data_IF_292510858098
#
_entry.id   IF_292510858098
#
_cell.length_a   1.000
_cell.length_b   1.000
_cell.length_c   1.000
_cell.angle_alpha   90.00
_cell.angle_beta   90.00
_cell.angle_gamma   90.00
#
_symmetry.space_group_name_H-M   'P 1'
#
loop_
_entity.id
_entity.type
_entity.pdbx_description
1 polymer ?
#
# COMPACT_ATOMS: atom_id res chain seq x y z
N UNK A 1 -4.44 -21.72 12.53
CA UNK A 1 -4.90 -21.72 11.08
C UNK A 1 -3.73 -21.46 10.51
N UNK A 2 -3.52 -21.85 8.85
CA UNK A 2 -2.17 -21.25 8.54
C UNK A 2 -2.22 -19.68 8.18
N UNK A 3 -0.99 -19.12 8.08
CA UNK A 3 -0.57 -17.55 8.40
C UNK A 3 -0.37 -17.41 6.69
N UNK A 4 -1.36 -16.40 6.22
CA UNK A 4 -0.98 -15.95 4.92
C UNK A 4 -0.81 -14.47 5.09
N UNK A 5 0.43 -14.38 4.48
CA UNK A 5 1.30 -12.61 4.40
C UNK A 5 0.66 -12.29 2.65
N UNK A 6 0.01 -10.99 2.75
CA UNK A 6 0.38 -10.57 1.16
C UNK A 6 0.90 -9.37 1.64
N UNK A 7 1.94 -9.24 0.38
CA UNK A 7 2.82 -7.59 -0.45
C UNK A 7 1.73 -7.10 -1.33
N UNK A 8 1.12 -5.94 -0.93
CA UNK A 8 0.44 -5.16 -2.18
C UNK A 8 0.94 -4.24 -2.27
N UNK A 9 0.69 -3.59 -4.21
CA UNK A 9 1.34 -2.35 -4.34
C UNK A 9 -0.03 -1.88 -5.38
N UNK A 10 0.37 -0.75 -5.92
CA UNK A 10 -0.70 -0.01 -6.94
C UNK A 10 -1.24 -0.97 -7.63
N UNK A 11 -0.32 -2.24 -8.48
CA UNK A 11 -1.27 -2.52 -9.39
C UNK A 11 -2.66 -4.03 -9.10
N UNK A 12 -2.94 -3.92 -7.39
CA UNK A 12 -3.34 -4.14 -6.93
C UNK A 12 -5.06 -3.65 -7.16
N UNK A 13 -4.89 -2.05 -7.01
CA UNK A 13 -6.05 -0.79 -7.38
C UNK A 13 -6.15 -0.94 -8.53
N UNK A 14 -5.84 -1.04 -9.52
CA UNK A 14 -6.16 -0.72 -11.06
C UNK A 14 -7.18 -0.90 -11.60
N UNK A 15 -7.70 -2.24 -11.51
CA UNK A 15 -9.06 -2.77 -11.39
C UNK A 15 -9.95 -2.45 -10.62
N UNK A 16 -9.94 -1.31 -9.71
CA UNK A 16 -10.64 -0.58 -8.93
C UNK A 16 -11.00 1.37 -9.47
N UNK A 17 -9.97 1.57 -10.44
CA UNK A 17 -9.65 2.53 -11.04
C UNK A 17 -8.51 3.41 -11.04
N UNK A 18 -7.74 3.31 -9.74
CA UNK A 18 -6.39 3.63 -9.48
C UNK A 18 -5.83 3.81 -10.46
N UNK A 19 -4.90 5.17 -10.64
CA UNK A 19 -3.68 4.48 -11.80
C UNK A 19 -2.56 4.02 -11.05
N UNK A 20 -1.76 3.29 -11.67
CA UNK A 20 -0.49 2.95 -11.12
C UNK A 20 0.60 4.10 -11.08
N UNK A 21 1.32 4.71 -10.20
CA UNK A 21 2.84 5.36 -10.15
C UNK A 21 3.78 5.49 -11.43
N UNK A 22 3.79 4.43 -11.42
CA UNK A 22 5.12 4.38 -12.64
C UNK A 22 4.13 3.42 -14.14
N UNK A 23 4.72 3.24 -14.98
CA UNK A 23 4.38 3.11 -16.31
C UNK A 23 3.51 4.08 -17.05
N UNK A 24 3.24 3.94 -18.27
CA UNK A 24 2.70 4.84 -19.48
C UNK A 24 1.30 5.18 -18.83
N UNK A 25 1.18 6.19 -18.98
CA UNK A 25 -0.10 7.05 -18.07
C UNK A 25 -0.40 6.72 -16.63
N UNK A 26 0.94 6.37 -15.59
CA UNK A 26 1.13 6.66 -14.36
C UNK A 26 1.33 7.92 -13.90
N UNK A 27 1.19 8.22 -12.56
CA UNK A 27 1.21 9.42 -12.13
C UNK A 27 2.05 10.17 -12.38
N UNK A 28 3.34 9.40 -12.30
CA UNK A 28 4.41 10.03 -12.30
C UNK A 28 4.77 11.15 -13.70
N UNK A 29 4.00 10.51 -14.98
CA UNK A 29 4.29 11.27 -15.92
C UNK A 29 3.50 12.44 -16.03
N UNK A 30 1.88 12.86 -15.18
CA UNK A 30 1.56 14.03 -14.55
C UNK A 30 2.55 14.64 -13.35
N UNK A 31 2.76 14.58 -13.21
CA UNK A 31 3.77 14.69 -11.48
C UNK A 31 5.09 14.07 -10.94
N UNK A 32 5.85 15.12 -11.22
CA UNK A 32 7.59 14.14 -10.68
C UNK A 32 7.30 13.88 -9.47
N UNK A 33 7.88 12.60 -9.22
CA UNK A 33 8.04 11.94 -7.78
C UNK A 33 8.63 13.07 -6.80
N UNK A 34 9.29 13.65 -7.39
CA UNK A 34 10.21 14.39 -6.41
C UNK A 34 9.63 15.41 -5.98
N UNK A 35 9.06 15.88 -6.45
CA UNK A 35 8.25 17.25 -6.43
C UNK A 35 6.43 17.13 -5.36
N UNK A 36 6.14 15.70 -5.66
CA UNK A 36 4.37 15.88 -4.85
C UNK A 36 5.08 14.51 -3.99
N UNK A 37 5.85 13.77 -3.81
CA UNK A 37 6.37 12.48 -2.87
C UNK A 37 7.22 12.33 -2.44
N UNK A 38 8.35 13.38 -2.24
CA UNK A 38 8.71 13.65 -1.17
C UNK A 38 9.65 14.33 -0.30
N UNK A 39 9.80 14.61 0.56
CA UNK A 39 10.18 15.38 2.10
C UNK A 39 10.65 16.89 1.35
N UNK A 40 11.51 17.05 0.70
CA UNK A 40 12.77 18.00 -0.37
C UNK A 40 11.23 18.68 -0.90
N UNK A 41 10.00 17.71 -1.74
CA UNK A 41 9.53 18.01 -2.18
C UNK A 41 7.82 19.43 -2.17
N UNK A 42 7.87 18.68 -0.38
CA UNK A 42 6.73 19.31 0.47
C UNK A 42 7.59 20.46 1.09
N UNK A 43 8.75 20.22 1.46
CA UNK A 43 10.05 21.71 2.14
C UNK A 43 9.85 22.69 1.20
N UNK A 44 10.23 22.38 -0.32
CA UNK A 44 10.06 23.46 -1.03
C UNK A 44 8.49 24.05 -1.89
N UNK A 45 7.92 23.34 -1.78
CA UNK A 45 6.29 23.59 -2.14
C UNK A 45 5.13 22.75 -1.65
N UNK A 46 4.88 23.42 -0.28
CA UNK A 46 3.87 22.32 0.05
C UNK A 46 2.31 22.54 -0.26
N UNK A 47 2.12 23.94 -0.74
CA UNK A 47 0.76 24.24 -1.07
C UNK A 47 0.70 22.76 -2.38
N UNK A 48 1.04 22.96 -3.28
CA UNK A 48 1.31 21.85 -4.67
C UNK A 48 1.06 20.95 -4.09
N UNK A 49 1.91 20.15 -2.91
CA UNK A 49 2.01 18.75 -2.23
C UNK A 49 0.32 18.80 -1.94
N UNK A 50 -0.05 19.56 -0.61
CA UNK A 50 -1.41 19.45 -0.12
C UNK A 50 -2.55 19.16 -0.94
N UNK A 51 -2.36 19.99 -2.21
CA UNK A 51 -3.58 19.51 -3.51
C UNK A 51 -2.81 18.74 -4.47
N UNK A 52 -2.02 18.09 -4.72
CA UNK A 52 -1.74 16.89 -4.99
C UNK A 52 -2.62 15.73 -4.26
N UNK A 53 -1.98 15.55 -2.70
CA UNK A 53 -3.19 14.69 -2.21
C UNK A 53 -4.43 14.95 -1.73
N UNK A 54 -5.15 16.23 -1.54
CA UNK A 54 -6.38 16.58 -2.10
C UNK A 54 -7.05 16.11 -2.90
N UNK A 55 -6.61 16.26 -4.35
CA UNK A 55 -7.06 15.54 -5.56
C UNK A 55 -7.55 14.16 -5.30
N UNK A 56 -5.79 13.24 -4.68
CA UNK A 56 -6.30 11.95 -4.68
C UNK A 56 -7.06 11.68 -3.84
N UNK A 57 -7.41 12.29 -2.78
CA UNK A 57 -8.63 11.58 -1.53
C UNK A 57 -9.94 11.88 -2.47
N UNK A 58 -10.07 12.84 -3.30
CA UNK A 58 -11.53 12.92 -3.96
C UNK A 58 -11.47 11.69 -5.14
N UNK A 59 -10.19 11.31 -5.41
CA UNK A 59 -10.49 10.06 -6.63
C UNK A 59 -10.70 8.81 -5.69
N UNK A 60 -10.22 8.77 -4.76
CA UNK A 60 -10.42 7.48 -3.90
C UNK A 60 -11.64 7.33 -2.77
N UNK A 61 -12.62 8.24 -2.99
CA UNK A 61 -13.71 8.11 -2.60
C UNK A 61 -14.73 7.71 -4.07
N UNK A 62 -14.65 8.12 -4.83
CA UNK A 62 -15.53 7.66 -6.26
C UNK A 62 -14.86 6.29 -6.73
N UNK A 63 -13.70 5.35 -6.02
CA UNK A 63 -13.66 3.84 -6.12
C UNK A 63 -14.09 2.96 -5.14
N UNK A 64 -14.46 1.84 -6.14
CA UNK A 64 -14.44 0.60 -4.73
C UNK A 64 -13.32 -0.64 -5.11
N UNK A 65 -13.50 -1.08 -4.08
CA UNK A 65 -12.72 -2.44 -3.63
C UNK A 65 -13.18 -2.76 -4.60
N UNK A 66 -11.85 -3.89 -5.93
CA UNK A 66 -12.43 -4.79 -7.00
C UNK A 66 -12.51 -6.06 -6.09
N UNK A 67 -12.69 -7.13 -6.84
CA UNK A 67 -12.70 -8.90 -7.01
C UNK A 67 -11.42 -9.17 -6.03
N UNK A 68 -10.10 -8.72 -6.39
CA UNK A 68 -8.95 -9.40 -5.86
C UNK A 68 -9.08 -8.61 -3.91
N UNK A 69 -9.27 -7.61 -3.94
CA UNK A 69 -9.42 -7.05 -2.57
C UNK A 69 -10.38 -8.17 -1.77
N UNK A 70 -11.48 -8.16 -2.25
CA UNK A 70 -12.81 -8.90 -1.29
C UNK A 70 -12.54 -10.80 -1.56
N UNK A 71 -11.68 -11.37 -2.26
CA UNK A 71 -10.72 -12.72 -2.44
C UNK A 71 -10.14 -12.33 -0.66
N UNK A 72 -9.04 -11.67 -1.10
CA UNK A 72 -8.20 -11.32 0.02
C UNK A 72 -9.01 -11.26 1.34
N UNK A 73 -9.88 -10.65 1.78
CA UNK A 73 -10.82 -10.50 2.63
C UNK A 73 -11.40 -11.59 3.37
N UNK A 74 -11.77 -12.18 2.00
CA UNK A 74 -12.76 -13.81 2.21
C UNK A 74 -12.28 -14.76 2.87
N UNK A 75 -10.46 -14.86 2.49
CA UNK A 75 -9.52 -15.69 3.18
C UNK A 75 -9.55 -15.87 4.58
N UNK A 76 -9.68 -14.41 5.26
CA UNK A 76 -9.83 -14.63 6.56
C UNK A 76 -11.08 -15.87 7.40
N UNK A 77 -11.64 -16.00 6.90
CA UNK A 77 -12.84 -17.42 7.11
C UNK A 77 -11.82 -18.29 7.20
N UNK A 78 -11.14 -18.91 7.29
CA UNK A 78 -10.31 -19.98 6.79
C UNK A 78 -9.13 -20.09 7.81
N UNK A 79 -7.99 -18.73 7.36
CA UNK A 79 -6.74 -18.45 7.75
C UNK A 79 -6.46 -17.27 8.50
N UNK A 80 -5.26 -17.43 9.08
CA UNK A 80 -5.11 -15.77 9.75
C UNK A 80 -3.90 -14.94 8.26
N UNK A 81 -4.85 -13.59 8.17
CA UNK A 81 -4.36 -12.85 7.25
C UNK A 81 -3.57 -11.81 7.47
N UNK A 82 -2.98 -11.45 7.13
CA UNK A 82 -1.97 -9.99 7.09
C UNK A 82 -1.74 -9.53 5.45
N UNK A 83 -1.94 -8.35 5.59
CA UNK A 83 -2.08 -7.60 4.44
C UNK A 83 -0.95 -6.66 4.91
N UNK A 84 0.18 -6.44 3.99
CA UNK A 84 1.23 -5.42 4.22
C UNK A 84 1.17 -4.35 2.58
N UNK A 85 0.68 -3.41 3.00
CA UNK A 85 0.58 -2.89 1.67
C UNK A 85 1.50 -1.44 1.30
N UNK A 86 1.98 -1.60 0.35
CA UNK A 86 2.14 0.03 -0.36
C UNK A 86 1.53 0.86 -0.78
N UNK A 87 0.76 0.44 -0.59
CA UNK A 87 -0.84 1.37 -0.87
C UNK A 87 -1.36 2.29 -0.22
N UNK A 88 -1.43 3.51 -0.34
CA UNK A 88 -2.18 4.55 0.56
C UNK A 88 -3.54 4.65 0.90
N UNK A 89 -4.48 3.76 -0.22
CA UNK A 89 -5.81 3.79 -0.56
C UNK A 89 -6.18 2.63 0.22
N UNK A 90 -7.27 2.80 0.95
CA UNK A 90 -8.08 2.30 1.95
C UNK A 90 -9.60 0.76 1.39
N UNK A 91 -8.85 0.29 0.22
CA UNK A 91 -9.96 -0.74 -0.23
C UNK A 91 -9.51 -1.92 0.42
N UNK A 92 -8.02 -1.89 0.67
CA UNK A 92 -8.41 -3.70 1.40
C UNK A 92 -9.47 -3.55 2.82
N UNK A 93 -9.32 -2.78 3.74
CA UNK A 93 -10.48 -2.19 4.78
C UNK A 93 -11.94 -2.11 4.24
N UNK A 94 -12.07 -1.32 3.14
CA UNK A 94 -13.48 -1.26 2.23
C UNK A 94 -14.01 -2.35 1.99
N UNK A 95 -13.07 -3.90 1.84
CA UNK A 95 -12.99 -4.76 1.30
C UNK A 95 -13.96 -5.62 2.26
N UNK A 96 -13.31 -5.45 3.72
CA UNK A 96 -13.43 -6.14 4.85
C UNK A 96 -12.26 -6.84 5.73
N UNK A 97 -11.21 -6.84 4.83
CA UNK A 97 -9.75 -7.14 5.66
C UNK A 97 -9.83 -6.56 6.58
N UNK A 98 -8.94 -7.48 7.86
CA UNK A 98 -9.12 -7.13 9.14
C UNK A 98 -7.49 -6.38 9.97
N UNK A 99 -6.56 -7.02 9.32
CA UNK A 99 -5.34 -6.75 9.57
C UNK A 99 -4.63 -6.41 8.63
N UNK A 100 -4.13 -5.03 8.43
CA UNK A 100 -3.71 -4.44 7.22
C UNK A 100 -2.89 -3.33 7.97
N UNK A 101 -1.24 -3.86 7.30
CA UNK A 101 -0.21 -2.63 7.93
C UNK A 101 0.27 -2.21 6.54
N UNK A 102 0.09 -0.73 6.56
CA UNK A 102 0.44 0.71 5.85
C UNK A 102 1.69 0.94 6.13
N UNK A 103 2.52 0.77 4.85
CA UNK A 103 3.80 1.04 4.96
C UNK A 103 4.19 2.17 4.96
N UNK A 104 3.55 2.79 3.75
CA UNK A 104 3.13 4.39 3.50
C UNK A 104 2.12 5.26 4.21
N UNK A 105 2.06 4.60 4.84
CA UNK A 105 0.78 5.27 5.42
C UNK A 105 -0.63 5.33 4.68
N UNK A 106 -1.60 6.34 4.89
CA UNK A 106 -2.75 6.35 4.97
C UNK A 106 -3.57 7.51 4.48
N UNK A 107 -4.14 7.81 2.87
CA UNK A 107 -4.29 8.81 2.45
C UNK A 107 -5.66 9.56 3.48
N UNK A 108 -6.49 8.70 3.48
CA UNK A 108 -7.68 9.14 4.40
C UNK A 108 -7.03 9.64 5.70
N UNK A 109 -5.85 9.34 6.40
CA UNK A 109 -5.51 10.25 7.23
C UNK A 109 -4.56 11.55 7.44
N UNK A 110 -4.67 11.98 8.51
CA UNK A 110 -3.43 13.60 8.53
C UNK A 110 -3.04 12.89 9.47
N UNK A 111 -1.50 14.10 9.80
CA UNK A 111 -0.55 14.21 10.59
C UNK A 111 0.07 15.55 11.23
N UNK A 112 0.96 15.52 11.98
CA UNK A 112 1.76 16.59 12.38
C UNK A 112 2.96 16.86 11.39
N UNK A 113 3.26 18.16 10.67
CA UNK A 113 4.25 18.12 10.08
C UNK A 113 5.51 17.89 11.04
N UNK A 114 5.59 18.24 12.14
CA UNK A 114 6.42 18.64 12.97
C UNK A 114 6.86 17.15 13.41
N UNK A 115 6.12 16.36 13.95
CA UNK A 115 6.15 14.57 14.49
C UNK A 115 4.89 13.42 13.32
N UNK A 116 5.56 13.35 12.02
CA UNK A 116 4.46 12.75 11.04
C UNK A 116 4.59 11.32 11.97
N UNK A 117 5.19 10.04 12.36
CA UNK A 117 5.32 9.53 13.18
C UNK A 117 4.66 8.62 14.35
N UNK A 118 4.09 10.35 14.72
CA UNK A 118 3.54 10.32 16.34
C UNK A 118 2.02 9.81 15.94
N UNK A 119 1.77 8.73 16.25
CA UNK A 119 0.49 8.36 16.35
C UNK A 119 -0.30 8.97 16.99
N UNK A 120 -0.25 9.33 17.94
CA UNK A 120 -1.12 10.13 18.80
C UNK A 120 -1.68 11.62 18.21
N UNK A 121 -1.01 12.10 17.29
CA UNK A 121 -0.96 13.34 16.00
C UNK A 121 -1.97 13.24 14.39
N UNK A 122 -2.55 11.62 14.58
CA UNK A 122 -2.63 11.14 13.71
C UNK A 122 -4.45 11.08 13.79
N UNK A 123 -5.61 11.63 12.82
CA UNK A 123 -6.50 11.99 12.80
C UNK A 123 -6.84 11.58 11.32
N UNK A 124 -8.24 10.78 11.18
CA UNK A 124 -8.68 10.12 10.33
C UNK A 124 -9.43 11.64 9.29
N UNK A 125 -9.63 11.29 8.44
CA UNK A 125 -10.38 12.84 7.44
C UNK A 125 -11.47 11.75 7.09
N UNK A 126 -13.09 12.76 6.82
CA UNK A 126 -14.11 12.25 6.47
C UNK A 126 -14.07 13.03 5.17
N UNK A 127 -15.63 12.88 4.58
CA UNK A 127 -16.15 13.45 3.16
C UNK A 127 -16.01 14.97 3.59
N UNK A 128 -16.59 15.44 5.16
CA UNK A 128 -17.04 17.06 5.47
C UNK A 128 -15.56 18.23 6.25
N UNK A 129 -14.74 16.89 5.62
CA UNK A 129 -13.16 17.36 6.40
C UNK A 129 -12.05 16.70 5.38
N UNK A 130 -12.36 16.86 4.38
CA UNK A 130 -11.27 15.84 2.85
C UNK A 130 -10.34 16.62 2.82
N UNK A 131 -10.11 18.00 2.50
CA UNK A 131 -9.41 18.81 2.26
C UNK A 131 -7.98 19.36 3.37
N UNK A 132 -6.65 19.44 3.21
CA UNK A 132 -6.04 19.93 4.14
C UNK A 132 -5.17 21.19 3.21
N UNK A 133 -5.40 22.20 3.96
CA UNK A 133 -4.92 23.48 3.00
C UNK A 133 -4.05 24.27 4.11
N UNK A 134 -3.05 25.22 3.35
CA UNK A 134 -1.94 25.86 3.84
C UNK A 134 -2.54 26.59 5.51
N UNK A 135 -1.95 26.33 6.49
CA UNK A 135 -2.23 27.01 7.72
C UNK A 135 -3.50 26.05 8.43
N UNK A 136 -3.31 24.75 8.39
CA UNK A 136 -4.47 24.03 9.03
C UNK A 136 -3.59 23.56 10.30
N UNK A 137 -4.20 23.13 11.20
CA UNK A 137 -2.91 22.42 12.56
C UNK A 137 -3.39 21.40 12.67
N UNK A 138 -2.13 20.70 13.35
CA UNK A 138 -2.13 19.88 13.83
C UNK A 138 -2.25 20.23 15.20
N UNK A 139 -2.21 19.17 16.31
CA UNK A 139 -2.52 19.38 17.75
C UNK A 139 -1.80 20.20 18.47
N UNK A 140 -0.14 19.61 18.01
CA UNK A 140 0.90 20.53 18.24
C UNK A 140 1.61 21.61 18.10
N UNK A 141 0.14 22.68 17.37
CA UNK A 141 -0.12 23.18 16.32
C UNK A 141 1.17 23.65 15.59
N UNK A 142 1.92 22.79 14.80
CA UNK A 142 2.24 22.74 13.42
C UNK A 142 1.39 22.29 12.59
N UNK A 143 1.84 22.47 10.90
CA UNK A 143 1.04 22.41 10.06
C UNK A 143 0.25 21.31 10.09
N UNK A 144 -0.83 20.63 9.71
CA UNK A 144 -1.19 19.67 9.63
C UNK A 144 -0.70 18.94 8.00
N UNK A 145 -0.45 17.65 7.99
CA UNK A 145 0.19 17.30 6.27
C UNK A 145 -0.60 15.82 6.29
N UNK A 146 -0.54 15.61 4.69
CA UNK A 146 -1.34 14.23 4.56
C UNK A 146 -0.27 13.05 5.61
N UNK A 147 -0.91 11.86 5.99
CA UNK A 147 0.01 10.83 6.57
C UNK A 147 0.26 9.82 5.83
N UNK A 148 1.50 10.16 4.98
CA UNK A 148 1.64 9.81 4.09
C UNK A 148 3.38 9.51 4.53
N UNK A 149 4.37 8.51 3.76
CA UNK A 149 5.52 8.14 4.34
C UNK A 149 5.83 8.21 2.22
N UNK A 150 6.96 10.15 2.83
CA UNK A 150 7.39 10.44 1.71
C UNK A 150 8.99 9.65 1.27
N UNK A 151 9.39 9.53 0.32
CA UNK A 151 10.81 9.18 -0.09
C UNK A 151 11.94 10.83 0.28
N UNK A 152 12.60 10.24 0.85
CA UNK A 152 13.54 10.78 2.54
C UNK A 152 13.03 10.07 3.93
N UNK A 153 12.10 9.98 3.85
CA UNK A 153 11.46 9.51 4.91
C UNK A 153 11.75 8.48 5.63
N UNK A 154 11.46 7.82 7.37
CA UNK A 154 11.62 6.82 7.26
C UNK A 154 10.55 6.00 7.31
N UNK A 155 10.01 5.07 7.21
CA UNK A 155 9.16 3.42 6.88
C UNK A 155 9.05 3.31 8.43
N UNK A 156 8.28 3.84 9.29
CA UNK A 156 7.77 3.28 10.55
C UNK A 156 7.27 2.00 10.50
N UNK A 157 6.64 1.14 9.28
CA UNK A 157 5.57 -0.02 10.04
C UNK A 157 6.64 -1.48 8.95
N UNK A 158 8.15 -0.77 8.64
CA UNK A 158 8.94 -1.90 8.16
C UNK A 158 9.07 -3.45 9.22
N UNK A 159 9.28 -2.78 10.78
CA UNK A 159 9.57 -3.77 11.64
C UNK A 159 8.06 -4.70 11.85
N UNK A 160 7.07 -3.79 11.70
CA UNK A 160 6.06 -4.75 12.05
C UNK A 160 5.67 -5.85 10.93
N UNK A 161 5.59 -5.14 9.51
CA UNK A 161 5.64 -6.21 8.24
C UNK A 161 6.66 -7.22 8.50
N UNK A 162 7.97 -7.13 8.60
CA UNK A 162 9.39 -8.13 9.14
C UNK A 162 8.63 -8.96 9.83
N UNK A 163 8.16 -8.65 11.31
CA UNK A 163 7.34 -9.83 11.86
C UNK A 163 6.39 -10.68 11.58
N UNK A 164 5.24 -9.85 11.01
CA UNK A 164 3.98 -10.48 10.28
C UNK A 164 4.51 -11.40 9.42
N UNK A 165 5.68 -11.47 8.24
CA UNK A 165 6.25 -12.41 6.95
C UNK A 165 7.22 -13.57 8.16
N UNK A 166 7.82 -13.09 9.35
CA UNK A 166 8.67 -14.22 9.18
C UNK A 166 7.97 -15.27 10.57
N UNK A 167 6.41 -15.15 10.32
CA UNK A 167 5.58 -16.31 10.95
C UNK A 167 4.89 -16.63 9.73
N UNK A 168 5.23 -16.14 8.80
CA UNK A 168 3.77 -16.82 7.34
C UNK A 168 4.43 -18.40 6.74
N UNK A 169 2.69 -18.50 6.47
CA UNK A 169 3.32 -19.99 6.32
C UNK A 169 3.19 -19.84 4.38
N UNK A 170 2.25 -18.81 4.07
CA UNK A 170 2.23 -18.36 2.37
C UNK A 170 2.76 -16.79 2.50
N UNK A 171 3.44 -16.52 1.26
CA UNK A 171 3.51 -15.43 0.88
C UNK A 171 2.87 -15.08 -0.41
N UNK A 172 2.08 -13.88 -0.80
CA UNK A 172 1.64 -13.12 -1.85
C UNK A 172 2.18 -12.19 -1.47
N UNK A 173 2.59 -11.90 -3.15
CA UNK A 173 2.97 -10.57 -3.66
C UNK A 173 2.23 -10.26 -4.49
N UNK A 174 1.12 -9.07 -5.01
CA UNK A 174 0.24 -8.55 -5.80
C UNK A 174 0.26 -7.41 -6.18
N UNK A 175 0.59 -7.07 -7.37
CA UNK A 175 1.23 -5.53 -8.28
C UNK A 175 1.75 -4.75 -7.72
N UNK A 176 3.11 -5.14 -7.57
CA UNK A 176 4.43 -4.22 -7.10
C UNK A 176 5.42 -4.81 -7.47
N UNK A 177 6.33 -4.11 -8.58
CA UNK A 177 7.59 -4.00 -9.32
C UNK A 177 8.36 -4.70 -8.71
N UNK A 178 8.54 -4.58 -7.00
CA UNK A 178 9.39 -4.64 -6.28
C UNK A 178 10.59 -3.79 -6.61
N UNK A 179 10.70 -2.32 -6.66
CA UNK A 179 11.32 -1.63 -7.25
C UNK A 179 11.68 -0.33 -5.99
N UNK A 180 10.46 -0.55 -4.66
CA UNK A 180 10.38 0.50 -3.84
C UNK A 180 11.08 0.08 -2.73
N UNK A 181 12.70 0.48 -2.10
CA UNK A 181 13.02 -0.12 -1.12
C UNK A 181 11.86 1.05 -0.23
N UNK A 182 12.31 0.66 1.45
CA UNK A 182 12.94 -0.86 1.58
C UNK A 182 11.22 -1.92 1.70
N UNK A 183 9.81 -1.39 1.26
CA UNK A 183 9.25 -2.78 1.12
C UNK A 183 9.72 -3.62 0.21
N UNK A 184 10.36 -3.77 -1.16
CA UNK A 184 11.21 -4.88 -2.01
C UNK A 184 11.87 -5.79 -1.22
N UNK A 185 12.27 -5.31 -0.07
CA UNK A 185 13.64 -6.01 0.64
C UNK A 185 12.60 -7.19 1.50
N UNK A 186 11.12 -7.00 1.58
CA UNK A 186 10.61 -8.32 2.27
C UNK A 186 10.48 -9.43 1.71
N UNK A 187 11.22 -9.75 0.62
CA UNK A 187 10.62 -11.04 0.29
C UNK A 187 12.36 -11.56 0.81
N UNK A 188 13.17 -10.89 1.50
CA UNK A 188 14.29 -11.64 1.68
C UNK A 188 14.32 -12.06 3.42
N UNK A 189 12.96 -12.19 4.11
CA UNK A 189 12.64 -12.48 5.18
C UNK A 189 11.43 -13.38 5.36
N UNK A 190 10.92 -13.33 3.89
CA UNK A 190 10.32 -14.81 3.67
C UNK A 190 10.85 -16.06 4.79
N UNK A 191 10.49 -17.00 5.03
CA UNK A 191 10.81 -18.62 5.41
C UNK A 191 11.45 -19.51 4.52
N UNK A 192 12.39 -19.76 4.92
CA UNK A 192 12.89 -20.20 3.72
C UNK A 192 12.31 -21.27 2.98
N UNK A 193 11.24 -22.06 3.32
CA UNK A 193 10.44 -23.48 3.43
C UNK A 193 9.38 -23.15 2.59
N UNK A 194 8.43 -21.69 2.61
CA UNK A 194 7.08 -21.15 2.45
C UNK A 194 6.93 -20.75 0.83
N UNK A 195 6.11 -21.36 0.10
CA UNK A 195 5.13 -21.11 -1.09
C UNK A 195 5.29 -19.50 -1.32
N UNK A 196 5.67 -19.20 -2.67
CA UNK A 196 5.57 -17.55 -2.77
C UNK A 196 5.21 -17.73 -4.22
N UNK A 197 3.62 -17.04 -4.06
CA UNK A 197 2.95 -16.51 -5.36
C UNK A 197 3.23 -14.97 -5.91
N UNK A 198 3.42 -14.90 -6.78
CA UNK A 198 3.59 -13.72 -7.29
C UNK A 198 2.28 -13.03 -8.61
N UNK A 199 2.09 -12.37 -8.11
CA UNK A 199 0.68 -12.20 -9.52
C UNK A 199 0.74 -10.41 -9.78
N UNK A 200 1.13 -10.20 -11.10
CA UNK A 200 1.44 -9.15 -11.77
C UNK A 200 1.42 -9.71 -13.38
N UNK A 201 0.60 -8.69 -14.15
CA UNK A 201 0.43 -9.30 -15.55
C UNK A 201 1.94 -8.56 -16.06
N UNK A 202 2.74 -7.44 -15.69
CA UNK A 202 3.79 -7.22 -16.00
C UNK A 202 4.62 -8.27 -15.92
N UNK A 203 6.09 -7.87 -16.35
CA UNK A 203 7.18 -8.78 -15.83
C UNK A 203 7.81 -7.85 -14.81
N UNK A 204 8.19 -8.66 -13.75
CA UNK A 204 8.76 -8.25 -12.52
C UNK A 204 10.16 -9.07 -12.23
N UNK A 205 11.21 -8.25 -11.92
CA UNK A 205 12.67 -8.64 -11.87
C UNK A 205 12.77 -9.41 -10.62
N UNK A 206 12.71 -10.77 -10.73
CA UNK A 206 12.75 -11.56 -9.35
C UNK A 206 13.64 -12.79 -9.69
N UNK A 207 14.53 -13.07 -8.52
CA UNK A 207 15.34 -13.73 -8.98
C UNK A 207 14.33 -15.53 -8.74
N UNK A 208 14.95 -16.40 -9.53
CA UNK A 208 14.03 -17.59 -9.82
C UNK A 208 14.41 -18.43 -8.57
N UNK A 209 12.91 -19.07 -8.04
CA UNK A 209 13.34 -20.13 -7.39
C UNK A 209 12.37 -21.13 -7.13
N UNK A 210 12.53 -22.66 -6.56
CA UNK A 210 11.48 -23.55 -6.83
C UNK A 210 10.36 -23.16 -5.81
N UNK A 211 10.67 -22.29 -5.19
CA UNK A 211 9.05 -21.84 -4.31
C UNK A 211 8.68 -20.48 -4.56
N UNK A 212 8.84 -19.96 -5.94
CA UNK A 212 8.35 -19.22 -6.25
C UNK A 212 7.50 -19.40 -7.68
N UNK A 213 6.25 -19.15 -7.56
CA UNK A 213 5.21 -19.36 -9.01
C UNK A 213 4.70 -18.41 -9.19
N UNK A 214 4.68 -17.88 -10.52
CA UNK A 214 4.40 -16.41 -10.79
C UNK A 214 3.27 -17.12 -11.92
N UNK A 215 2.05 -15.88 -11.39
CA UNK A 215 0.90 -15.60 -11.92
C UNK A 215 0.69 -14.28 -13.07
N UNK A 216 0.85 -14.63 -14.17
CA UNK A 216 0.73 -13.37 -15.40
C UNK A 216 -0.47 -12.98 -15.35
N UNK A 217 -1.26 -12.38 -14.31
CA UNK A 217 -2.75 -11.67 -14.53
C UNK A 217 -2.78 -10.66 -13.51
N UNK A 218 -3.54 -9.99 -13.82
CA UNK A 218 -3.94 -8.75 -12.80
C UNK A 218 -4.80 -9.61 -11.64
N UNK A 219 -4.85 -8.69 -10.68
CA UNK A 219 -5.07 -9.09 -9.01
C UNK A 219 -6.52 -9.81 -9.03
N UNK A 220 -7.61 -9.30 -9.75
CA UNK A 220 -8.76 -10.46 -9.53
C UNK A 220 -9.06 -11.46 -9.43
N UNK A 221 -8.47 -11.95 -11.19
CA UNK A 221 -7.98 -13.02 -12.02
C UNK A 221 -6.72 -13.88 -10.94
N UNK A 222 -5.61 -13.33 -10.34
CA UNK A 222 -4.96 -14.18 -10.10
C UNK A 222 -4.96 -14.48 -8.94
N UNK A 223 -5.90 -13.51 -7.87
CA UNK A 223 -6.70 -14.08 -6.55
C UNK A 223 -7.15 -15.15 -6.93
N UNK A 224 -8.14 -15.44 -7.84
CA UNK A 224 -8.91 -16.54 -8.10
C UNK A 224 -8.46 -17.91 -8.28
N UNK A 225 -7.04 -17.48 -9.29
CA UNK A 225 -6.27 -19.04 -9.37
C UNK A 225 -5.07 -19.44 -8.03
N UNK A 226 -4.74 -17.95 -7.28
CA UNK A 226 -3.78 -18.58 -6.36
C UNK A 226 -4.72 -19.08 -4.79
N UNK A 227 -5.89 -18.73 -5.08
CA UNK A 227 -7.42 -19.24 -3.91
C UNK A 227 -7.11 -20.90 -3.92
N UNK A 228 -7.58 -21.23 -5.38
CA UNK A 228 -7.71 -22.75 -5.54
C UNK A 228 -6.05 -23.62 -5.40
N UNK A 229 -5.31 -22.65 -5.44
CA UNK A 229 -3.57 -23.03 -5.16
C UNK A 229 -3.57 -23.52 -3.93
N UNK A 230 -3.78 -22.62 -2.72
CA UNK A 230 -3.86 -22.70 -1.72
C UNK A 230 -4.54 -23.29 -1.09
N UNK A 231 -5.50 -24.10 -1.25
CA UNK A 231 -6.31 -24.85 -0.84
C UNK A 231 -5.95 -26.40 -0.18
N UNK A 232 -5.32 -26.79 -0.83
CA UNK A 232 -4.32 -28.22 -0.49
C UNK A 232 -3.25 -27.88 0.63
#
# INVERSE_FOLDING_TARGET
>A
MKKIVFLTGAGMSVESGLSTFRGAGGMWDEYPVEKVASIDGYIENPALVLEFYNKRRKELLSVKPNDGHKLIAALEESYEVVVVTQNVDDLHERAGSTNVIHLHGELMKATSSRQPNNLTQVRTLTEENLEINIGDKADDGSQLRPYIVWFGEAVPMMDDAIAALRNADIFIIIGTSLNVYPAAGLLNYAPARIPIYLIDPNEVNVSSSPRLTIIRKGASEGMREVTELIKD
#
